data_IF_790035219259
#
_entry.id   IF_790035219259
#
_cell.length_a   1.000
_cell.length_b   1.000
_cell.length_c   1.000
_cell.angle_alpha   90.00
_cell.angle_beta   90.00
_cell.angle_gamma   90.00
#
_symmetry.space_group_name_H-M   'P 1'
#
loop_
_entity.id
_entity.type
_entity.pdbx_description
1 polymer ?
#
# COMPACT_ATOMS: atom_id res chain seq x y z
N UNK A 1 -0.90 14.15 -16.05
CA UNK A 1 0.50 14.39 -15.90
C UNK A 1 1.17 13.71 -14.24
N UNK A 2 0.29 14.52 -13.19
CA UNK A 2 1.05 14.26 -12.00
C UNK A 2 0.81 13.00 -11.48
N UNK A 3 0.32 11.76 -11.57
CA UNK A 3 0.31 10.67 -11.41
C UNK A 3 1.24 9.80 -11.74
N UNK A 4 1.68 9.93 -13.26
CA UNK A 4 2.43 9.52 -13.46
C UNK A 4 4.13 9.78 -13.25
N UNK A 5 4.63 10.92 -12.70
CA UNK A 5 5.59 11.36 -12.38
C UNK A 5 5.15 11.00 -10.53
N UNK A 6 4.61 10.75 -9.86
CA UNK A 6 4.56 9.83 -8.36
C UNK A 6 4.99 8.61 -8.47
N UNK A 7 4.23 7.50 -9.91
CA UNK A 7 4.49 6.58 -10.15
C UNK A 7 6.18 6.17 -10.48
N UNK A 8 6.28 7.47 -11.09
CA UNK A 8 8.37 7.16 -11.76
C UNK A 8 9.05 7.30 -10.10
N UNK A 9 8.53 7.83 -9.43
CA UNK A 9 9.34 7.89 -8.17
C UNK A 9 8.96 6.26 -6.93
N UNK A 10 7.08 6.54 -7.03
CA UNK A 10 7.37 5.58 -6.42
C UNK A 10 6.54 4.13 -6.76
N UNK A 11 6.96 3.05 -6.81
CA UNK A 11 6.60 1.52 -7.49
C UNK A 11 5.18 1.36 -7.08
N UNK A 12 4.17 1.70 -5.93
CA UNK A 12 3.35 1.84 -5.73
C UNK A 12 2.46 2.90 -5.10
N UNK A 13 1.31 3.16 -5.41
CA UNK A 13 0.64 4.69 -4.90
C UNK A 13 -0.92 4.54 -4.53
N UNK A 14 -1.38 5.09 -3.43
CA UNK A 14 -2.55 5.31 -3.47
C UNK A 14 -3.64 6.40 -4.22
N UNK A 15 -4.43 5.92 -4.76
CA UNK A 15 -5.49 6.70 -5.84
C UNK A 15 -6.45 6.99 -4.64
N UNK A 16 -7.19 8.85 -5.06
CA UNK A 16 -7.50 8.95 -4.19
C UNK A 16 -8.85 9.89 -4.95
N UNK A 17 -10.15 10.03 -4.44
CA UNK A 17 -11.43 10.88 -5.14
C UNK A 17 -11.36 11.68 -4.00
N UNK A 18 -11.44 13.36 -4.34
CA UNK A 18 -11.73 14.12 -3.23
C UNK A 18 -11.22 13.61 -1.58
N UNK A 19 -9.96 13.33 -1.83
CA UNK A 19 -9.43 12.99 -1.03
C UNK A 19 -9.47 11.71 -0.04
N UNK A 20 -10.42 11.15 -0.24
CA UNK A 20 -11.01 9.67 -0.55
C UNK A 20 -9.88 8.25 -0.85
N UNK A 21 -10.14 7.25 -0.13
CA UNK A 21 -8.72 6.28 -0.96
C UNK A 21 -9.81 5.50 -2.11
N UNK A 22 -9.72 5.48 -3.02
CA UNK A 22 -10.86 4.83 -4.30
C UNK A 22 -9.56 3.51 -4.57
N UNK A 23 -8.30 3.42 -4.37
CA UNK A 23 -7.57 2.32 -5.12
C UNK A 23 -6.15 2.36 -5.00
N UNK A 24 -5.44 1.65 -5.16
CA UNK A 24 -3.75 1.31 -5.61
C UNK A 24 -3.76 1.03 -6.75
N UNK A 25 -2.19 1.73 -7.57
CA UNK A 25 -2.02 1.45 -8.72
C UNK A 25 -0.17 1.09 -8.52
N UNK A 26 0.17 0.43 -9.54
CA UNK A 26 1.63 0.32 -9.34
C UNK A 26 2.46 -1.11 -9.59
N UNK A 27 1.21 -2.09 -8.97
CA UNK A 27 1.30 -3.75 -8.80
C UNK A 27 1.59 -4.10 -10.02
N UNK A 28 0.53 -3.73 -10.61
CA UNK A 28 -0.17 -4.39 -12.26
C UNK A 28 0.20 -3.09 -13.00
N UNK A 29 0.91 -3.16 -14.44
CA UNK A 29 0.75 -2.52 -15.11
C UNK A 29 -0.36 -2.31 -15.75
N UNK A 30 -1.13 -0.99 -15.80
CA UNK A 30 -2.01 -0.37 -16.09
C UNK A 30 -3.27 -0.84 -15.35
N UNK A 31 -3.34 -1.31 -14.27
CA UNK A 31 -4.62 -1.17 -13.40
C UNK A 31 -4.64 -0.89 -12.10
N UNK A 32 -5.82 -0.34 -12.06
CA UNK A 32 -6.13 -0.12 -10.24
C UNK A 32 -6.71 -0.88 -9.66
N UNK A 33 -6.43 -1.42 -8.55
CA UNK A 33 -6.95 -2.52 -7.22
C UNK A 33 -8.33 -1.26 -6.71
N UNK A 34 -9.01 -2.13 -6.93
CA UNK A 34 -10.35 -0.98 -5.87
C UNK A 34 -9.48 -0.99 -4.64
N UNK A 35 -10.28 0.16 -3.58
CA UNK A 35 -10.38 -0.23 -2.47
C UNK A 35 -10.55 -1.06 -1.47
N UNK A 36 -11.56 -1.55 -2.03
CA UNK A 36 -12.82 -2.68 -1.33
C UNK A 36 -12.02 -3.62 -1.49
N UNK A 37 -11.23 -3.88 -2.65
CA UNK A 37 -10.04 -4.85 -2.47
C UNK A 37 -9.29 -5.30 -1.98
N UNK A 38 -8.26 -4.58 -1.52
CA UNK A 38 -7.11 -4.03 -0.17
C UNK A 38 -7.36 -4.55 0.37
N UNK A 39 -6.50 -5.41 1.11
CA UNK A 39 -6.12 -5.98 2.58
C UNK A 39 -5.89 -4.52 3.09
N UNK A 40 -6.34 -4.28 4.55
CA UNK A 40 -6.08 -3.33 5.21
C UNK A 40 -5.52 -4.01 6.61
N UNK A 41 -4.21 -3.35 7.27
CA UNK A 41 -4.18 -3.47 8.81
C UNK A 41 -3.95 -2.24 9.31
N UNK A 42 -4.34 -2.50 10.45
CA UNK A 42 -4.24 -0.90 11.48
C UNK A 42 -3.06 -0.23 11.94
N UNK A 43 -2.58 0.46 11.99
CA UNK A 43 -1.19 1.21 12.34
C UNK A 43 0.02 0.57 13.29
N UNK A 44 -0.81 -0.25 14.00
CA UNK A 44 -0.15 -0.88 15.07
C UNK A 44 0.09 -2.18 15.23
N UNK A 45 -0.26 -2.53 13.70
CA UNK A 45 -0.22 -4.36 13.35
C UNK A 45 1.10 -4.66 14.05
N UNK A 46 1.18 -5.88 14.09
CA UNK A 46 2.29 -6.65 14.62
C UNK A 46 2.78 -7.08 13.50
N UNK A 47 4.07 -7.29 13.11
CA UNK A 47 5.56 -7.49 12.00
C UNK A 47 4.84 -8.92 11.59
N UNK A 48 4.50 -9.99 12.86
CA UNK A 48 4.43 -11.36 12.67
C UNK A 48 2.76 -11.35 12.05
N UNK A 49 1.69 -10.61 12.47
CA UNK A 49 0.49 -10.79 11.91
C UNK A 49 0.66 -9.82 10.26
N UNK A 50 1.63 -9.08 9.78
CA UNK A 50 2.09 -8.72 8.44
C UNK A 50 2.66 -10.09 7.85
N UNK A 51 3.48 -10.75 8.90
CA UNK A 51 3.95 -11.79 7.69
C UNK A 51 2.68 -12.76 7.68
N UNK A 52 1.38 -12.96 8.33
CA UNK A 52 0.63 -13.74 7.85
C UNK A 52 0.05 -13.39 6.57
N UNK A 53 -0.55 -12.36 6.76
CA UNK A 53 -1.02 -11.24 5.95
C UNK A 53 -0.46 -11.18 4.06
N UNK A 54 1.06 -11.21 4.39
CA UNK A 54 1.68 -10.98 3.32
C UNK A 54 2.16 -12.46 2.55
N UNK A 55 1.65 -13.63 3.00
CA UNK A 55 2.15 -14.88 2.98
C UNK A 55 0.82 -15.18 1.46
N UNK A 56 -0.28 -14.50 1.63
CA UNK A 56 -1.04 -14.29 0.59
C UNK A 56 -1.51 -13.36 -0.39
N UNK A 57 -1.54 -12.40 0.39
CA UNK A 57 -1.31 -10.70 -0.48
C UNK A 57 -0.08 -10.57 -0.66
N UNK A 58 0.13 -9.32 -2.15
CA UNK A 58 1.10 -8.72 -2.89
C UNK A 58 1.22 -7.51 -2.35
N UNK A 59 0.22 -6.86 -1.19
CA UNK A 59 0.39 -5.83 -0.45
C UNK A 59 -0.52 -6.05 0.36
N UNK A 60 -0.27 -4.89 1.57
CA UNK A 60 -1.16 -4.41 2.55
C UNK A 60 -1.11 -2.94 2.75
N UNK A 61 -2.25 -2.53 2.95
CA UNK A 61 -2.75 -0.82 3.19
C UNK A 61 -2.75 -0.96 4.69
N UNK A 62 -1.77 0.27 4.93
CA UNK A 62 -1.66 0.60 6.23
C UNK A 62 -2.63 1.38 6.62
N UNK A 63 -3.68 1.91 7.82
CA UNK A 63 -4.48 2.54 8.32
C UNK A 63 -4.59 3.61 9.61
N UNK A 64 -4.82 4.27 10.11
CA UNK A 64 -5.67 4.96 11.21
C UNK A 64 -6.70 5.52 10.84
N UNK A 65 -8.08 4.70 11.33
CA UNK A 65 -9.82 4.70 10.83
C UNK A 65 -9.20 5.08 9.16
N UNK A 66 -10.12 6.25 8.54
CA UNK A 66 -9.72 6.61 7.43
C UNK A 66 -8.42 7.07 6.81
N UNK A 67 -7.13 7.39 7.59
CA UNK A 67 -6.09 8.05 7.03
C UNK A 67 -5.37 6.45 6.73
N UNK A 68 -4.77 6.62 5.46
CA UNK A 68 -3.27 6.29 5.05
C UNK A 68 -2.24 6.02 5.50
N UNK A 69 -1.76 5.28 6.32
CA UNK A 69 -0.24 5.64 6.91
C UNK A 69 0.84 5.19 6.10
N UNK A 70 0.72 3.92 5.45
CA UNK A 70 1.53 3.73 4.50
C UNK A 70 1.20 2.56 3.34
N UNK A 71 1.93 1.97 2.85
CA UNK A 71 1.69 0.45 2.27
C UNK A 71 2.84 -0.36 2.16
N UNK A 72 2.93 -1.53 2.79
CA UNK A 72 3.59 -2.33 2.57
C UNK A 72 3.57 -3.57 1.82
N UNK A 73 4.40 -3.36 0.84
CA UNK A 73 4.54 -4.95 0.10
C UNK A 73 5.00 -5.75 0.27
N UNK A 74 4.96 -7.28 -0.36
CA UNK A 74 5.84 -8.32 -0.37
C UNK A 74 7.14 -8.55 -0.27
N UNK A 75 7.66 -7.75 -0.94
CA UNK A 75 9.37 -7.45 -1.95
C UNK A 75 9.54 -6.52 -0.47
N UNK A 76 8.67 -5.25 -0.13
CA UNK A 76 9.45 -4.35 1.01
C UNK A 76 9.73 -4.96 2.76
N UNK A 77 8.72 -6.08 2.47
CA UNK A 77 8.51 -7.46 3.62
C UNK A 77 9.81 -7.83 3.68
N UNK A 78 9.85 -8.45 2.75
CA UNK A 78 11.10 -9.19 2.96
C UNK A 78 12.44 -9.14 2.51
N UNK A 79 12.54 -7.86 1.93
CA UNK A 79 13.95 -7.41 1.83
C UNK A 79 14.41 -6.67 3.05
N UNK A 80 13.82 -6.52 4.06
CA UNK A 80 14.21 -5.73 5.07
C UNK A 80 14.12 -4.65 5.31
N UNK A 81 13.57 -3.65 4.32
CA UNK A 81 13.61 -2.35 3.85
C UNK A 81 12.81 -1.50 4.98
N UNK A 82 12.33 -1.98 5.82
CA UNK A 82 11.23 -0.88 6.62
C UNK A 82 11.71 -0.06 7.10
N UNK A 83 12.78 1.26 6.88
CA UNK A 83 13.06 2.54 6.93
C UNK A 83 12.04 3.47 6.78
N UNK A 84 11.72 4.16 8.06
CA UNK A 84 10.81 5.40 8.01
C UNK A 84 11.12 6.22 6.68
N UNK A 85 10.52 6.22 5.54
CA UNK A 85 9.81 7.63 5.03
C UNK A 85 9.62 8.56 5.69
N UNK A 86 10.69 9.76 5.31
CA UNK A 86 10.52 11.09 5.70
C UNK A 86 9.72 11.84 4.91
#
# INVERSE_FOLDING_TARGET
>A
AQVVQTLAENRVVIVTQDGVPVGVTGLFRDRIISWEELVKAPSEVAVTELRRLLAHEQLVVVVEGNQVKGVVTQESYLSGLWGSIR
#
